data_IF_530527410558
#
_entry.id   IF_530527410558
#
_cell.length_a   1.000
_cell.length_b   1.000
_cell.length_c   1.000
_cell.angle_alpha   90.00
_cell.angle_beta   90.00
_cell.angle_gamma   90.00
#
_symmetry.space_group_name_H-M   'P 1'
#
loop_
_entity.id
_entity.type
_entity.pdbx_description
1 polymer ?
#
# COMPACT_ATOMS: atom_id res chain seq x y z
N UNK A 1 27.63 9.21 11.53
CA UNK A 1 26.64 7.55 11.88
C UNK A 1 27.10 6.97 10.78
N UNK A 2 27.28 5.36 10.75
CA UNK A 2 27.68 4.50 9.77
C UNK A 2 26.19 4.58 9.39
N UNK A 3 26.57 4.31 7.09
CA UNK A 3 25.19 3.83 6.66
C UNK A 3 24.20 2.72 6.95
N UNK A 4 22.84 2.74 6.73
CA UNK A 4 22.16 1.90 7.36
C UNK A 4 22.66 0.48 6.55
N UNK A 5 22.21 -0.81 6.76
CA UNK A 5 22.36 -1.67 5.61
C UNK A 5 21.61 -2.13 4.86
N UNK A 6 21.42 -2.93 3.75
CA UNK A 6 20.76 -3.36 2.97
C UNK A 6 19.12 -4.05 3.03
N UNK A 7 19.80 -4.90 4.70
CA UNK A 7 18.27 -5.29 4.56
C UNK A 7 17.30 -3.81 5.26
N UNK A 8 18.13 -3.69 6.13
CA UNK A 8 16.70 -1.90 6.97
C UNK A 8 16.43 -0.88 5.46
N UNK A 9 17.02 -1.14 4.51
CA UNK A 9 16.80 -0.06 3.71
C UNK A 9 15.84 -0.84 2.79
N UNK A 10 15.71 -1.99 2.78
CA UNK A 10 14.41 -2.81 1.72
C UNK A 10 13.79 -3.12 2.84
N UNK A 11 13.78 -2.98 4.71
CA UNK A 11 12.46 -3.47 5.30
C UNK A 11 11.60 -1.99 4.99
N UNK A 12 12.73 -1.02 5.16
CA UNK A 12 11.71 0.56 4.64
C UNK A 12 11.27 0.79 3.70
N UNK A 13 12.01 0.28 2.44
CA UNK A 13 10.80 0.68 1.22
C UNK A 13 9.73 -0.62 0.95
N UNK A 14 9.53 -1.52 1.81
CA UNK A 14 8.62 -2.44 1.80
C UNK A 14 7.54 -1.69 2.50
N UNK A 15 7.75 -1.10 4.04
CA UNK A 15 7.10 -0.41 4.77
C UNK A 15 6.18 0.78 4.22
N UNK A 16 6.75 1.49 3.23
CA UNK A 16 6.41 2.79 2.36
C UNK A 16 5.17 2.45 1.69
N UNK A 17 5.88 1.07 0.62
CA UNK A 17 5.06 0.53 -0.01
C UNK A 17 3.43 -0.18 0.20
N UNK A 18 3.66 -0.54 1.59
CA UNK A 18 1.98 -1.28 2.50
C UNK A 18 1.84 0.53 2.85
N UNK A 19 2.16 1.46 3.50
CA UNK A 19 1.60 2.45 3.87
C UNK A 19 1.18 3.09 2.61
N UNK A 20 1.57 2.88 1.24
CA UNK A 20 0.87 3.87 -0.04
C UNK A 20 -0.47 3.20 -0.36
N UNK A 21 -0.69 1.65 -0.30
CA UNK A 21 -1.63 0.72 -0.85
C UNK A 21 -2.99 1.18 0.42
N UNK A 22 -2.22 1.43 1.48
CA UNK A 22 -3.02 1.42 2.38
C UNK A 22 -4.09 3.20 2.32
N UNK A 23 -3.20 3.90 2.10
CA UNK A 23 -3.34 5.37 1.62
C UNK A 23 -4.69 5.41 0.52
N UNK A 24 -4.13 4.42 -0.71
CA UNK A 24 -5.22 4.44 -2.22
C UNK A 24 -6.35 3.98 -1.35
N UNK A 25 -6.57 2.98 -0.77
CA UNK A 25 -7.97 2.53 0.22
C UNK A 25 -8.40 2.89 0.24
N UNK A 26 -7.72 3.59 1.67
CA UNK A 26 -8.91 4.85 2.14
C UNK A 26 -9.02 6.13 1.61
N UNK A 27 -8.49 6.23 0.42
CA UNK A 27 -8.82 7.48 -0.67
C UNK A 27 -9.75 6.95 -1.31
N UNK A 28 -10.04 5.89 -1.72
CA UNK A 28 -11.22 5.15 -2.60
C UNK A 28 -12.19 4.99 -1.66
N UNK A 29 -12.30 4.34 -0.56
CA UNK A 29 -13.41 4.91 0.44
C UNK A 29 -14.20 5.95 0.78
N UNK A 30 -13.37 6.90 0.65
CA UNK A 30 -13.53 8.27 0.99
C UNK A 30 -14.30 8.73 -0.20
N UNK A 31 -13.60 8.13 -1.12
CA UNK A 31 -14.23 8.98 -2.78
C UNK A 31 -15.80 8.00 -2.84
N UNK A 32 -15.80 6.96 -2.24
CA UNK A 32 -17.02 6.19 -2.41
C UNK A 32 -18.14 6.52 -1.15
N UNK A 33 -17.81 6.62 -0.21
CA UNK A 33 -18.63 7.90 0.76
C UNK A 33 -18.81 9.19 -0.30
N UNK A 34 -18.39 9.93 -0.60
CA UNK A 34 -19.04 11.31 -1.31
C UNK A 34 -19.51 10.69 -1.93
N UNK A 35 -19.60 9.44 -2.84
CA UNK A 35 -20.70 9.45 -4.41
C UNK A 35 -21.62 9.15 -3.40
N UNK A 36 -21.94 8.41 -2.43
CA UNK A 36 -23.14 7.89 -1.82
C UNK A 36 -23.87 8.93 -1.45
N UNK A 37 -22.99 10.09 -0.64
CA UNK A 37 -23.55 11.42 0.07
C UNK A 37 -23.97 12.30 -0.97
N UNK A 38 -23.68 12.62 -2.61
CA UNK A 38 -24.03 12.78 -3.82
C UNK A 38 -25.75 12.59 -3.81
N UNK A 39 -25.21 10.81 -4.08
CA UNK A 39 -26.91 10.49 -4.75
C UNK A 39 -27.66 10.32 -3.59
N UNK A 40 -27.44 11.22 -2.14
CA UNK A 40 -28.69 11.01 -1.67
C UNK A 40 -29.34 12.46 -1.47
N UNK A 41 -28.30 13.36 -2.12
CA UNK A 41 -29.24 14.59 -2.76
C UNK A 41 -29.13 14.67 -3.76
N UNK A 42 -30.33 14.45 -4.48
CA UNK A 42 -30.11 14.77 -5.99
C UNK A 42 -30.55 16.23 -6.81
N UNK A 43 -31.22 17.37 -5.79
CA UNK A 43 -31.79 18.47 -5.85
C UNK A 43 -30.57 19.52 -5.85
N UNK A 44 -29.04 18.96 -5.56
CA UNK A 44 -28.35 20.04 -5.63
C UNK A 44 -27.72 20.58 -7.42
N UNK A 45 -27.92 22.05 -7.72
CA UNK A 45 -27.77 22.06 -9.18
C UNK A 45 -26.51 21.69 -9.52
N UNK A 46 -25.30 21.08 -8.85
CA UNK A 46 -24.19 20.56 -9.17
C UNK A 46 -23.84 18.86 -8.87
N UNK A 47 -24.93 18.22 -8.81
CA UNK A 47 -25.08 17.29 -8.27
C UNK A 47 -24.56 15.82 -9.25
N UNK A 48 -24.65 15.95 -10.80
CA UNK A 48 -24.51 15.26 -11.60
C UNK A 48 -23.38 15.71 -11.85
N UNK A 49 -22.51 17.01 -11.82
CA UNK A 49 -21.76 17.30 -12.78
C UNK A 49 -20.09 16.62 -11.29
N UNK A 50 -20.71 17.07 -10.47
CA UNK A 50 -19.69 16.43 -8.66
C UNK A 50 -20.12 14.65 -8.98
N UNK A 51 -20.79 14.45 -9.05
CA UNK A 51 -20.70 12.76 -9.47
C UNK A 51 -19.73 12.17 -10.31
N UNK A 52 -20.00 13.10 -11.69
CA UNK A 52 -19.18 12.59 -12.76
C UNK A 52 -17.51 12.38 -12.54
N UNK A 53 -17.44 13.69 -11.48
CA UNK A 53 -15.62 13.64 -11.45
C UNK A 53 -15.35 13.02 -10.45
N UNK A 54 -16.23 12.49 -9.31
CA UNK A 54 -15.91 11.29 -8.33
C UNK A 54 -16.16 10.26 -8.81
N UNK A 55 -16.64 9.83 -9.90
CA UNK A 55 -16.62 8.59 -10.55
C UNK A 55 -15.45 8.79 -10.97
N UNK A 56 -15.10 9.30 -11.97
CA UNK A 56 -13.62 9.69 -12.41
C UNK A 56 -12.24 9.40 -11.66
N UNK A 57 -12.05 9.98 -10.23
CA UNK A 57 -11.48 9.67 -9.84
C UNK A 57 -11.43 8.72 -8.36
N UNK A 58 -12.31 7.97 -8.96
CA UNK A 58 -12.36 6.41 -8.48
C UNK A 58 -11.81 5.49 -9.42
N UNK A 59 -12.42 5.84 -10.41
CA UNK A 59 -11.72 4.86 -11.57
C UNK A 59 -9.49 5.18 -12.00
N UNK A 60 -9.83 6.16 -11.66
CA UNK A 60 -8.30 6.91 -11.40
C UNK A 60 -7.52 5.93 -10.66
N UNK A 61 -8.34 6.27 -8.99
CA UNK A 61 -7.80 5.44 -7.71
C UNK A 61 -7.32 3.77 -8.03
N UNK A 62 -8.77 3.43 -8.47
CA UNK A 62 -8.70 1.66 -8.76
C UNK A 62 -7.49 1.27 -9.91
N UNK A 63 -7.22 2.08 -10.98
CA UNK A 63 -5.89 1.63 -11.50
C UNK A 63 -4.78 1.94 -11.14
N UNK A 64 -4.71 2.99 -10.36
CA UNK A 64 -3.00 3.10 -9.50
C UNK A 64 -2.99 1.62 -8.36
N UNK A 65 -3.86 1.06 -7.47
CA UNK A 65 -3.67 0.45 -6.60
C UNK A 65 -2.76 -0.85 -6.89
N UNK A 66 -3.55 -1.80 -8.05
CA UNK A 66 -2.79 -2.74 -8.47
C UNK A 66 -1.30 -2.83 -8.99
N UNK A 67 -0.53 -1.42 -9.01
CA UNK A 67 0.63 -1.37 -9.75
C UNK A 67 1.63 -1.21 -8.57
N UNK A 68 0.77 -0.74 -7.47
CA UNK A 68 1.18 -0.29 -5.89
C UNK A 68 1.29 -1.82 -5.11
N UNK A 69 0.41 -2.64 -5.84
CA UNK A 69 0.18 -3.83 -5.00
C UNK A 69 1.38 -4.89 -5.48
N UNK A 70 1.97 -4.58 -6.78
CA UNK A 70 2.84 -5.48 -7.61
C UNK A 70 4.15 -5.08 -6.92
N UNK A 71 4.48 -3.66 -7.17
CA UNK A 71 5.51 -3.26 -5.79
C UNK A 71 5.59 -3.54 -4.92
N UNK A 72 4.74 -4.13 -4.07
CA UNK A 72 5.05 -4.87 -2.57
C UNK A 72 5.13 -6.07 -3.27
N UNK A 73 4.74 -6.69 -3.76
CA UNK A 73 4.76 -8.28 -3.89
C UNK A 73 6.30 -8.42 -4.50
N UNK A 74 6.94 -7.22 -5.12
CA UNK A 74 7.84 -7.55 -5.33
C UNK A 74 9.17 -7.83 -4.67
N UNK A 75 8.48 -6.40 -3.81
CA UNK A 75 9.54 -5.80 -2.26
C UNK A 75 9.64 -6.88 -1.05
N UNK A 76 8.58 -7.74 -1.30
CA UNK A 76 8.61 -8.72 -0.29
C UNK A 76 9.52 -9.84 -0.81
N UNK A 77 9.67 -10.53 -1.81
CA UNK A 77 10.41 -11.51 -2.79
C UNK A 77 11.89 -11.18 -2.99
N UNK A 78 12.33 -9.91 -2.71
CA UNK A 78 12.98 -9.31 -2.55
C UNK A 78 13.94 -9.29 -1.13
N UNK A 79 13.29 -8.81 -0.50
CA UNK A 79 13.56 -8.77 0.92
C UNK A 79 13.44 -10.37 1.46
N UNK A 80 12.81 -11.57 1.45
CA UNK A 80 12.83 -12.62 1.59
C UNK A 80 14.05 -13.20 0.99
N UNK A 81 14.59 -12.82 -0.26
CA UNK A 81 15.80 -13.40 -1.18
C UNK A 81 16.77 -12.94 -0.25
N UNK A 82 17.04 -11.74 0.68
CA UNK A 82 18.35 -10.62 0.86
C UNK A 82 18.22 -11.56 2.64
N UNK A 83 17.08 -11.67 3.37
CA UNK A 83 17.09 -12.63 4.40
C UNK A 83 17.53 -13.70 4.58
N UNK A 84 16.90 -14.54 3.09
CA UNK A 84 17.63 -16.27 2.96
C UNK A 84 19.34 -16.07 2.71
N UNK A 85 19.92 -14.84 2.10
CA UNK A 85 21.24 -14.60 1.70
C UNK A 85 22.05 -14.53 3.06
N UNK A 86 21.36 -14.10 4.28
CA UNK A 86 21.72 -13.35 5.31
C UNK A 86 21.66 -14.45 6.51
N UNK A 87 21.35 -15.18 6.19
CA UNK A 87 21.02 -16.97 7.21
C UNK A 87 22.04 -16.95 8.36
N UNK A 88 23.40 -16.19 8.22
CA UNK A 88 24.24 -16.30 9.77
C UNK A 88 24.11 -14.81 10.50
N UNK A 89 22.91 -14.59 10.16
CA UNK A 89 23.09 -13.25 11.57
C UNK A 89 21.47 -13.10 12.27
N UNK A 90 20.97 -14.73 12.34
CA UNK A 90 19.55 -14.53 12.15
C UNK A 90 19.21 -14.11 13.83
N UNK A 91 19.66 -13.29 14.27
CA UNK A 91 18.82 -13.00 15.72
C UNK A 91 19.49 -11.18 15.90
N UNK A 92 19.48 -10.77 14.73
CA UNK A 92 19.83 -8.89 14.84
C UNK A 92 18.30 -8.34 14.80
N UNK A 93 17.96 -7.20 15.11
CA UNK A 93 16.72 -6.71 15.10
C UNK A 93 16.52 -6.25 13.51
N UNK A 94 17.58 -6.10 12.85
CA UNK A 94 17.13 -6.04 11.61
C UNK A 94 16.61 -7.01 10.79
N UNK A 95 16.84 -8.48 11.13
CA UNK A 95 16.28 -9.54 10.97
C UNK A 95 14.39 -9.59 11.43
N UNK A 96 14.92 -9.48 12.68
CA UNK A 96 12.87 -9.74 13.35
C UNK A 96 11.99 -8.58 12.29
N UNK A 97 13.05 -7.11 12.30
CA UNK A 97 11.85 -6.49 11.51
C UNK A 97 11.65 -6.42 10.09
N UNK A 98 12.74 -7.19 9.12
CA UNK A 98 12.04 -7.32 7.80
C UNK A 98 11.48 -8.42 8.11
N UNK A 99 11.17 -9.79 8.80
CA UNK A 99 10.38 -10.82 8.94
C UNK A 99 9.13 -10.37 8.82
N UNK A 100 8.62 -8.96 10.65
CA UNK A 100 7.79 -8.74 10.57
C UNK A 100 6.96 -7.90 9.49
N UNK A 101 7.80 -6.74 8.80
CA UNK A 101 7.59 -6.38 7.37
C UNK A 101 6.72 -6.55 6.49
N UNK A 102 7.67 -8.17 6.09
CA UNK A 102 6.79 -9.07 5.11
C UNK A 102 5.58 -9.80 5.50
N UNK A 103 5.20 -9.94 6.79
CA UNK A 103 4.18 -10.74 7.23
C UNK A 103 3.24 -9.45 7.21
N UNK A 104 3.16 -8.34 7.94
CA UNK A 104 2.38 -6.76 7.92
C UNK A 104 1.94 -7.00 6.18
N UNK A 105 3.06 -6.72 5.36
CA UNK A 105 2.96 -6.35 3.84
C UNK A 105 2.24 -7.97 3.43
N UNK A 106 2.40 -8.67 3.77
CA UNK A 106 1.69 -9.66 2.72
C UNK A 106 -0.07 -10.28 3.44
N UNK A 107 -0.10 -9.40 4.95
CA UNK A 107 -1.90 -9.33 5.25
C UNK A 107 -2.27 -8.30 4.18
N UNK A 108 -1.71 -7.23 4.62
CA UNK A 108 -1.87 -5.59 3.49
C UNK A 108 -2.35 -5.66 2.32
N UNK A 109 -1.65 -6.94 1.36
CA UNK A 109 -1.94 -6.89 -0.30
C UNK A 109 -2.90 -8.01 -0.14
N UNK A 110 -3.04 -9.03 0.55
CA UNK A 110 -4.19 -10.43 0.69
C UNK A 110 -3.91 -11.37 0.11
N UNK A 111 -2.01 -11.52 0.68
CA UNK A 111 -1.54 -12.81 0.33
C UNK A 111 -1.75 -13.86 1.80
N UNK A 112 -2.12 -14.80 1.31
CA UNK A 112 -2.25 -16.24 2.33
C UNK A 112 -1.23 -16.94 1.69
#
# INVERSE_FOLDING_TARGET
>A
MAPPSDLRKQTQVLQRLVKEVAFHRKDLKTQEERVAKLKANPDDENAEFMLKQQRQAIEETKRVIPAVQEKVTQAIEDLESLLENNKGEDASVEVTDAEQAIKDAKEAVGGA
#
